data_IF_435587976350
#
_entry.id   IF_435587976350
#
_cell.length_a   1.000
_cell.length_b   1.000
_cell.length_c   1.000
_cell.angle_alpha   90.00
_cell.angle_beta   90.00
_cell.angle_gamma   90.00
#
_symmetry.space_group_name_H-M   'P 1'
#
loop_
_entity.id
_entity.type
_entity.pdbx_description
1 polymer ?
#
# COMPACT_ATOMS: atom_id res chain seq x y z
N UNK A 1 -33.72 -30.53 13.85
CA UNK A 1 -34.62 -29.54 14.89
C UNK A 1 -35.46 -29.27 14.63
N UNK A 2 -36.58 -29.28 15.40
CA UNK A 2 -37.86 -29.41 15.46
C UNK A 2 -38.77 -27.62 15.11
N UNK A 3 -39.03 -27.04 14.09
CA UNK A 3 -39.40 -25.91 13.89
C UNK A 3 -40.30 -25.14 14.78
N UNK A 4 -39.40 -24.08 15.47
CA UNK A 4 -40.41 -23.79 16.56
C UNK A 4 -41.51 -22.99 16.03
N UNK A 5 -42.95 -23.85 16.51
CA UNK A 5 -44.17 -23.34 15.97
C UNK A 5 -44.83 -22.15 16.99
N UNK A 6 -44.40 -21.21 16.34
CA UNK A 6 -44.96 -19.71 17.22
C UNK A 6 -46.32 -19.62 16.62
N UNK A 7 -47.24 -19.26 17.39
CA UNK A 7 -48.79 -19.26 17.47
C UNK A 7 -49.02 -18.09 18.47
N UNK A 8 -49.68 -17.40 17.73
CA UNK A 8 -50.90 -16.23 18.84
C UNK A 8 -52.33 -16.97 19.15
N UNK A 9 -51.80 -17.40 20.49
CA UNK A 9 -53.49 -17.93 21.42
C UNK A 9 -54.77 -16.70 21.53
N UNK A 10 -53.90 -15.46 21.79
CA UNK A 10 -55.45 -14.96 21.69
C UNK A 10 -55.25 -13.62 21.27
N UNK A 11 -56.04 -12.95 21.13
CA UNK A 11 -55.71 -11.42 20.76
C UNK A 11 -57.61 -10.87 20.54
N UNK A 12 -57.55 -9.72 21.42
CA UNK A 12 -58.42 -8.70 21.19
C UNK A 12 -57.87 -7.02 21.11
N UNK A 13 -58.87 -6.63 19.67
CA UNK A 13 -58.61 -5.22 19.34
C UNK A 13 -59.14 -4.18 20.38
N UNK A 14 -58.25 -3.23 20.66
CA UNK A 14 -57.81 -2.01 21.63
C UNK A 14 -59.67 -1.45 20.69
N UNK A 15 -60.41 -1.15 21.19
CA UNK A 15 -61.20 -0.08 21.08
C UNK A 15 -61.51 1.22 22.23
N UNK A 16 -61.65 2.43 21.89
CA UNK A 16 -61.73 3.32 22.42
C UNK A 16 -62.90 4.02 22.54
N UNK A 17 -63.76 4.54 23.41
CA UNK A 17 -64.91 5.52 23.53
C UNK A 17 -64.73 6.18 24.48
N UNK A 18 -64.98 7.69 24.14
CA UNK A 18 -64.78 8.62 25.45
C UNK A 18 -66.11 9.50 25.26
N UNK A 19 -66.44 10.15 26.06
CA UNK A 19 -67.27 11.76 26.05
C UNK A 19 -66.86 12.67 25.22
N UNK A 20 -66.39 12.37 24.13
CA UNK A 20 -66.17 13.58 23.14
C UNK A 20 -66.99 14.47 22.93
N UNK A 21 -68.49 14.53 22.56
CA UNK A 21 -69.34 15.25 22.16
C UNK A 21 -69.85 16.24 23.50
N UNK A 22 -69.46 15.62 24.74
CA UNK A 22 -69.74 16.52 26.01
C UNK A 22 -68.59 17.37 26.22
N UNK A 23 -67.43 16.92 26.19
CA UNK A 23 -66.03 17.64 26.25
C UNK A 23 -66.22 19.03 25.52
N UNK A 24 -66.38 18.42 24.18
CA UNK A 24 -66.26 19.32 23.02
C UNK A 24 -67.33 20.53 23.17
N UNK A 25 -68.50 19.94 23.30
CA UNK A 25 -69.30 21.18 23.61
C UNK A 25 -69.04 22.20 24.36
N UNK A 26 -68.58 21.74 25.91
CA UNK A 26 -68.15 22.49 26.87
C UNK A 26 -66.92 23.17 26.67
N UNK A 27 -66.11 22.69 26.11
CA UNK A 27 -64.52 23.50 25.47
C UNK A 27 -65.28 24.76 24.87
N UNK A 28 -66.32 24.48 23.61
CA UNK A 28 -66.28 25.36 22.82
C UNK A 28 -67.21 26.73 23.72
N UNK A 29 -68.08 26.14 24.36
CA UNK A 29 -68.94 27.31 25.28
C UNK A 29 -67.78 27.91 26.36
N UNK A 30 -66.79 27.75 26.76
CA UNK A 30 -66.05 27.82 27.24
C UNK A 30 -65.13 29.00 26.48
N UNK A 31 -64.54 28.27 25.59
CA UNK A 31 -63.30 29.45 24.68
C UNK A 31 -64.20 30.24 23.70
N UNK A 32 -65.71 30.26 23.52
CA UNK A 32 -66.16 31.06 22.78
C UNK A 32 -66.30 32.53 23.97
N UNK A 33 -66.23 32.50 25.31
CA UNK A 33 -66.52 33.70 25.93
C UNK A 33 -65.05 34.23 26.29
N UNK A 34 -63.88 33.78 25.69
CA UNK A 34 -62.59 34.73 26.04
C UNK A 34 -62.37 35.05 24.15
N UNK A 35 -62.92 34.60 23.17
CA UNK A 35 -62.42 35.03 21.65
C UNK A 35 -63.23 36.55 21.54
N UNK A 36 -62.31 37.55 21.20
CA UNK A 36 -62.45 38.91 20.85
C UNK A 36 -62.20 39.73 22.14
N UNK A 37 -61.63 39.11 23.21
CA UNK A 37 -61.59 39.68 24.14
C UNK A 37 -60.28 40.70 24.16
N UNK A 38 -59.93 42.23 24.67
CA UNK A 38 -59.02 43.03 24.83
C UNK A 38 -58.55 42.79 25.80
N UNK A 39 -57.33 42.26 26.34
CA UNK A 39 -56.66 42.98 27.52
C UNK A 39 -56.16 44.02 27.92
N UNK A 40 -57.26 44.68 28.67
CA UNK A 40 -56.50 46.20 29.19
C UNK A 40 -55.58 46.06 30.59
N UNK A 41 -55.23 47.51 31.15
CA UNK A 41 -54.08 47.40 32.44
C UNK A 41 -54.95 46.89 33.61
N UNK A 42 -55.81 46.69 33.82
CA UNK A 42 -57.02 46.07 34.59
C UNK A 42 -57.99 44.86 34.51
N UNK A 43 -57.77 44.28 33.63
CA UNK A 43 -58.12 42.98 32.92
C UNK A 43 -56.22 41.82 32.67
N UNK A 44 -55.82 42.36 33.00
CA UNK A 44 -54.37 42.03 32.25
C UNK A 44 -54.33 40.40 33.36
N UNK A 45 -54.35 40.76 35.22
CA UNK A 45 -54.30 39.58 36.36
C UNK A 45 -55.34 38.52 36.37
N UNK A 46 -56.40 38.58 35.70
CA UNK A 46 -57.50 37.70 35.44
C UNK A 46 -57.57 37.37 34.30
N UNK A 47 -56.90 37.76 32.84
CA UNK A 47 -56.94 37.30 31.76
C UNK A 47 -55.93 36.15 32.22
N UNK A 48 -54.80 36.17 33.31
CA UNK A 48 -53.57 35.55 33.37
C UNK A 48 -53.89 34.22 33.92
N UNK A 49 -54.78 34.21 34.58
CA UNK A 49 -55.93 33.22 35.33
C UNK A 49 -56.27 32.41 34.41
N UNK A 50 -57.09 32.98 33.53
CA UNK A 50 -57.42 32.20 32.39
C UNK A 50 -56.88 31.58 31.29
N UNK A 51 -56.08 31.79 31.15
CA UNK A 51 -54.49 31.55 30.42
C UNK A 51 -54.48 30.33 31.25
N UNK A 52 -53.68 30.23 32.37
CA UNK A 52 -52.95 29.39 33.25
C UNK A 52 -54.02 28.26 33.33
N UNK A 53 -55.47 28.07 33.26
CA UNK A 53 -56.56 27.56 33.54
C UNK A 53 -57.07 26.61 32.30
N UNK A 54 -57.07 27.40 30.76
CA UNK A 54 -56.88 26.87 29.80
C UNK A 54 -55.52 25.70 29.48
N UNK A 55 -54.48 26.52 29.91
CA UNK A 55 -53.13 25.38 29.90
C UNK A 55 -53.88 24.31 30.32
N UNK A 56 -53.40 24.21 31.50
CA UNK A 56 -53.76 22.64 32.92
C UNK A 56 -54.93 22.04 31.95
N UNK A 57 -56.27 22.45 31.59
CA UNK A 57 -56.97 21.76 30.68
C UNK A 57 -56.78 20.74 29.91
N UNK A 58 -55.94 21.56 28.72
CA UNK A 58 -54.66 20.71 27.83
C UNK A 58 -54.63 20.06 27.83
N UNK A 59 -53.34 20.87 29.20
CA UNK A 59 -52.38 19.22 29.97
C UNK A 59 -53.21 18.20 29.96
N UNK A 60 -54.12 18.15 30.82
CA UNK A 60 -55.10 17.02 31.82
C UNK A 60 -55.59 15.82 30.71
N UNK A 61 -56.15 16.88 29.29
CA UNK A 61 -56.79 16.02 28.48
C UNK A 61 -55.23 15.15 27.74
N UNK A 62 -53.81 16.04 27.47
CA UNK A 62 -52.75 15.12 26.91
C UNK A 62 -52.48 13.66 27.55
N UNK A 63 -52.63 14.58 29.19
CA UNK A 63 -52.39 13.47 30.40
C UNK A 63 -53.02 11.97 30.21
N UNK A 64 -54.27 12.62 30.04
CA UNK A 64 -55.45 10.91 29.87
C UNK A 64 -55.19 10.34 28.54
N UNK A 65 -55.08 10.98 27.05
CA UNK A 65 -54.43 10.60 26.04
C UNK A 65 -53.39 9.52 25.68
N UNK A 66 -52.29 10.18 27.25
CA UNK A 66 -51.18 9.05 27.22
C UNK A 66 -51.37 8.05 28.03
N UNK A 67 -52.10 7.93 29.26
CA UNK A 67 -52.39 7.21 30.06
C UNK A 67 -53.30 5.96 29.55
N UNK A 68 -54.02 6.21 29.12
CA UNK A 68 -55.56 5.88 27.95
C UNK A 68 -54.51 5.10 27.14
N UNK A 69 -53.80 5.43 26.20
CA UNK A 69 -52.79 4.63 25.19
C UNK A 69 -52.02 3.86 26.07
N UNK A 70 -51.06 4.21 27.16
CA UNK A 70 -50.01 3.57 27.78
C UNK A 70 -51.01 2.30 28.36
N UNK A 71 -52.26 2.15 29.27
CA UNK A 71 -52.79 1.53 29.70
C UNK A 71 -53.11 0.07 28.64
N UNK A 72 -53.42 0.65 27.05
CA UNK A 72 -54.10 -0.54 26.27
C UNK A 72 -53.03 -0.52 25.77
N UNK A 73 -51.99 -0.35 25.15
CA UNK A 73 -50.77 -0.74 24.58
C UNK A 73 -49.91 -1.75 25.93
N UNK A 74 -50.27 -1.99 27.20
CA UNK A 74 -49.11 -2.79 28.02
C UNK A 74 -49.29 -4.20 27.37
N UNK A 75 -50.26 -4.89 27.24
CA UNK A 75 -50.50 -6.40 26.97
C UNK A 75 -49.35 -6.40 25.84
N UNK A 76 -49.37 -5.50 24.76
CA UNK A 76 -48.51 -5.36 23.34
C UNK A 76 -47.30 -5.73 23.75
N UNK A 77 -46.94 -4.56 24.64
CA UNK A 77 -45.71 -4.08 25.14
C UNK A 77 -45.04 -5.14 25.81
N UNK A 78 -45.73 -5.35 26.66
CA UNK A 78 -45.45 -6.96 27.30
C UNK A 78 -44.94 -8.49 26.59
N UNK A 79 -46.30 -8.69 25.45
CA UNK A 79 -45.65 -9.43 24.25
C UNK A 79 -44.14 -9.02 23.69
N UNK A 80 -43.96 -7.96 23.07
CA UNK A 80 -42.86 -8.00 22.53
C UNK A 80 -41.44 -7.66 23.14
N UNK A 81 -41.96 -7.61 24.81
CA UNK A 81 -40.81 -7.69 25.50
C UNK A 81 -40.69 -9.45 25.88
N UNK A 82 -41.58 -10.23 26.05
CA UNK A 82 -41.17 -11.64 25.75
C UNK A 82 -40.76 -12.13 24.69
N UNK A 83 -41.06 -11.52 23.37
CA UNK A 83 -40.42 -11.90 22.56
C UNK A 83 -38.60 -11.42 22.15
N UNK A 84 -38.58 -9.98 22.95
CA UNK A 84 -36.96 -9.86 22.63
C UNK A 84 -35.98 -11.62 23.65
N UNK A 85 -36.81 -11.32 25.13
CA UNK A 85 -36.44 -12.25 26.17
C UNK A 85 -36.32 -13.68 25.10
N UNK A 86 -36.81 -14.08 24.54
CA UNK A 86 -37.17 -15.33 23.82
C UNK A 86 -35.85 -15.15 22.51
N UNK A 87 -35.49 -13.95 22.12
CA UNK A 87 -34.62 -14.07 21.22
C UNK A 87 -32.94 -13.78 22.07
N UNK A 88 -33.49 -12.96 22.95
CA UNK A 88 -31.89 -12.88 24.24
C UNK A 88 -31.54 -14.60 24.55
N UNK A 89 -32.92 -15.06 24.80
CA UNK A 89 -31.77 -16.58 24.76
C UNK A 89 -31.25 -17.42 23.99
N UNK A 90 -31.80 -17.18 22.42
CA UNK A 90 -30.94 -17.60 21.17
C UNK A 90 -29.26 -17.22 21.49
N UNK A 91 -29.56 -15.98 21.36
CA UNK A 91 -28.33 -15.13 21.23
C UNK A 91 -27.49 -15.57 22.16
N UNK A 92 -27.74 -15.62 23.69
CA UNK A 92 -26.82 -16.46 24.90
C UNK A 92 -26.64 -17.75 24.51
N UNK A 93 -27.07 -18.13 23.59
CA UNK A 93 -26.39 -19.66 23.13
C UNK A 93 -25.28 -19.52 22.10
N UNK A 94 -26.17 -19.08 20.87
CA UNK A 94 -25.29 -18.63 19.38
C UNK A 94 -23.87 -17.92 19.32
N UNK A 95 -23.89 -17.19 19.96
CA UNK A 95 -22.79 -16.11 19.97
C UNK A 95 -21.12 -16.52 20.68
N UNK A 96 -21.39 -17.45 22.19
CA UNK A 96 -20.35 -18.41 22.31
C UNK A 96 -20.05 -19.50 21.44
N UNK A 97 -20.81 -20.03 21.39
CA UNK A 97 -20.80 -21.35 20.45
C UNK A 97 -19.83 -20.57 18.60
N UNK A 98 -20.51 -19.15 18.15
CA UNK A 98 -19.77 -18.92 17.11
C UNK A 98 -18.31 -18.28 17.62
N UNK A 99 -18.08 -17.26 18.27
CA UNK A 99 -17.29 -17.26 19.17
C UNK A 99 -16.07 -18.00 19.26
N UNK A 100 -16.40 -19.74 19.89
CA UNK A 100 -15.91 -20.87 20.05
C UNK A 100 -15.35 -21.33 18.55
N UNK A 101 -16.22 -21.26 17.60
CA UNK A 101 -15.96 -21.70 16.39
C UNK A 101 -14.83 -20.81 15.69
N UNK A 102 -14.75 -19.44 15.74
CA UNK A 102 -14.04 -18.84 14.99
C UNK A 102 -12.56 -18.94 15.64
N UNK A 103 -12.84 -18.72 17.08
CA UNK A 103 -11.58 -18.65 18.04
C UNK A 103 -10.66 -20.56 17.58
N UNK A 104 -11.29 -21.40 17.45
CA UNK A 104 -11.04 -22.60 16.89
C UNK A 104 -10.19 -22.61 15.18
N UNK A 105 -11.03 -21.73 14.26
CA UNK A 105 -10.43 -21.94 13.17
C UNK A 105 -9.35 -20.84 13.05
N UNK A 106 -9.36 -20.04 13.82
CA UNK A 106 -8.38 -19.04 14.06
C UNK A 106 -6.77 -19.75 14.56
N UNK A 107 -7.20 -20.82 15.23
CA UNK A 107 -5.76 -21.30 15.91
C UNK A 107 -5.35 -22.57 15.32
N UNK A 108 -6.37 -22.88 14.88
CA UNK A 108 -6.43 -24.32 13.89
C UNK A 108 -5.82 -23.48 12.36
N UNK A 109 -5.53 -22.35 11.96
CA UNK A 109 -4.39 -21.70 10.87
C UNK A 109 -3.85 -21.54 11.36
N UNK A 110 -3.17 -20.99 12.64
CA UNK A 110 -2.09 -21.16 13.14
C UNK A 110 -1.20 -21.87 13.47
N UNK A 111 -1.75 -23.10 13.92
CA UNK A 111 -0.94 -24.48 14.02
C UNK A 111 -0.40 -24.96 12.58
N UNK A 112 -1.25 -24.92 11.69
CA UNK A 112 -1.02 -25.18 10.33
C UNK A 112 0.04 -24.01 9.72
N UNK A 113 -0.30 -22.68 9.98
CA UNK A 113 1.06 -21.99 9.34
C UNK A 113 2.46 -22.68 9.69
N UNK A 114 2.45 -22.62 11.30
CA UNK A 114 3.70 -23.49 12.25
C UNK A 114 3.88 -24.87 11.15
N UNK A 115 3.06 -25.22 11.08
CA UNK A 115 3.54 -26.45 10.32
C UNK A 115 4.38 -26.17 8.99
N UNK A 116 3.33 -25.20 8.42
CA UNK A 116 4.09 -24.88 6.52
C UNK A 116 5.55 -24.19 6.56
N UNK A 117 5.56 -23.22 7.83
CA UNK A 117 6.93 -22.66 7.89
C UNK A 117 8.37 -24.00 8.31
N UNK A 118 7.84 -24.95 9.41
CA UNK A 118 8.93 -25.98 8.80
C UNK A 118 9.10 -26.33 7.75
N UNK A 119 8.03 -26.38 6.60
CA UNK A 119 8.19 -27.10 5.43
C UNK A 119 8.96 -26.22 4.93
N UNK A 120 8.93 -25.28 4.59
CA UNK A 120 9.48 -23.94 4.15
C UNK A 120 10.88 -23.90 4.54
N UNK A 121 11.04 -24.05 5.72
CA UNK A 121 12.45 -24.52 6.30
C UNK A 121 13.21 -25.61 6.24
N UNK A 122 12.63 -26.83 5.52
CA UNK A 122 12.77 -28.11 5.36
C UNK A 122 13.40 -27.70 3.74
N UNK A 123 12.31 -27.22 2.97
CA UNK A 123 12.84 -27.32 1.34
C UNK A 123 14.03 -26.16 1.30
N UNK A 124 14.11 -25.15 1.71
CA UNK A 124 15.03 -23.86 2.02
C UNK A 124 16.71 -24.66 2.25
N UNK A 125 16.44 -25.56 3.21
CA UNK A 125 17.32 -26.25 3.25
C UNK A 125 18.08 -27.54 2.16
N UNK A 126 17.16 -27.98 1.92
CA UNK A 126 17.16 -28.95 1.10
C UNK A 126 17.66 -28.21 -0.13
N UNK A 127 16.85 -27.21 -0.82
CA UNK A 127 17.31 -27.05 -2.32
C UNK A 127 18.91 -25.43 -2.10
N UNK A 128 19.09 -25.80 -1.22
CA UNK A 128 20.36 -24.23 -0.89
C UNK A 128 19.55 -22.87 -1.29
N UNK A 129 18.48 -22.49 -0.88
CA UNK A 129 17.68 -21.21 -1.18
C UNK A 129 17.17 -20.32 0.13
N UNK A 130 17.04 -19.40 -0.07
CA UNK A 130 17.51 -18.52 1.32
C UNK A 130 16.15 -18.31 1.64
N UNK A 131 14.83 -17.71 0.93
CA UNK A 131 13.64 -18.00 1.58
C UNK A 131 12.57 -18.53 0.52
N UNK A 132 11.68 -18.49 1.12
CA UNK A 132 10.24 -18.92 0.18
C UNK A 132 8.82 -18.67 0.31
N UNK A 133 8.13 -18.34 -0.75
CA UNK A 133 6.96 -17.95 0.08
C UNK A 133 6.14 -18.46 0.55
N UNK A 134 5.19 -18.03 1.74
CA UNK A 134 4.25 -18.07 2.97
C UNK A 134 2.77 -18.04 1.51
N UNK A 135 1.99 -19.09 0.74
CA UNK A 135 1.20 -18.51 0.29
C UNK A 135 -0.31 -18.61 1.31
N UNK A 136 -1.25 -17.99 1.49
CA UNK A 136 -2.68 -18.01 2.13
C UNK A 136 -3.08 -19.35 1.69
N UNK A 137 -3.17 -19.96 0.72
CA UNK A 137 -3.85 -20.94 0.00
C UNK A 137 -3.16 -22.27 0.82
N UNK A 138 -2.30 -22.57 1.21
CA UNK A 138 -1.28 -23.46 1.95
C UNK A 138 -2.25 -23.74 3.69
N UNK A 139 -2.98 -22.61 4.26
CA UNK A 139 -3.58 -22.30 5.06
C UNK A 139 -4.92 -22.99 5.32
N UNK A 140 -5.32 -23.39 4.28
CA UNK A 140 -6.78 -24.16 3.54
C UNK A 140 -6.77 -25.54 4.43
N UNK A 141 -7.87 -25.77 4.83
CA UNK A 141 -7.61 -27.30 5.57
C UNK A 141 -7.67 -28.39 4.58
N UNK A 142 -7.42 -28.14 3.02
CA UNK A 142 -7.65 -28.97 2.10
C UNK A 142 -6.61 -29.61 2.05
N UNK A 143 -6.10 -28.41 1.72
CA UNK A 143 -4.36 -28.67 1.27
C UNK A 143 -3.12 -29.32 2.21
N UNK A 144 -3.28 -30.49 1.65
CA UNK A 144 -1.87 -31.31 2.23
C UNK A 144 -0.40 -30.99 2.51
N UNK A 145 0.16 -31.04 3.78
CA UNK A 145 1.98 -30.98 3.76
C UNK A 145 2.38 -31.57 2.85
N UNK A 146 2.02 -32.65 2.37
CA UNK A 146 2.71 -33.40 1.03
C UNK A 146 2.08 -32.70 -0.44
N UNK A 147 1.39 -32.07 -0.66
CA UNK A 147 1.44 -31.18 -1.51
C UNK A 147 1.81 -29.82 -1.78
N UNK A 148 1.93 -28.77 -0.76
CA UNK A 148 2.67 -27.99 -0.07
C UNK A 148 4.21 -28.29 -0.65
N UNK A 149 4.60 -29.30 -0.09
CA UNK A 149 5.89 -29.49 -0.01
C UNK A 149 6.48 -29.71 -1.60
N UNK A 150 5.99 -30.54 -2.02
CA UNK A 150 5.89 -30.81 -4.12
C UNK A 150 5.85 -29.26 -4.56
N UNK A 151 4.97 -28.44 -4.21
CA UNK A 151 5.11 -26.66 -4.85
C UNK A 151 6.18 -25.91 -3.96
N UNK A 152 6.44 -25.82 -2.86
CA UNK A 152 7.41 -25.20 -2.75
C UNK A 152 8.58 -25.74 -3.22
N UNK A 153 9.03 -26.84 -3.98
CA UNK A 153 10.21 -27.18 -4.27
C UNK A 153 10.45 -27.09 -6.05
N UNK A 154 9.26 -27.04 -6.72
CA UNK A 154 9.20 -26.19 -7.75
C UNK A 154 9.28 -24.76 -7.47
N UNK A 155 9.26 -23.81 -6.63
CA UNK A 155 8.88 -22.30 -6.21
C UNK A 155 10.67 -22.54 -5.86
N UNK A 156 11.52 -23.38 -5.47
CA UNK A 156 12.55 -23.34 -5.28
C UNK A 156 13.08 -23.52 -6.78
N UNK A 157 13.26 -24.45 -7.02
CA UNK A 157 14.03 -24.81 -8.85
C UNK A 157 13.81 -24.28 -9.81
N UNK A 158 12.19 -22.95 -9.43
CA UNK A 158 12.08 -21.82 -10.48
C UNK A 158 13.29 -20.89 -10.15
N UNK A 159 13.10 -20.38 -8.96
CA UNK A 159 14.42 -19.23 -8.18
C UNK A 159 15.71 -19.76 -8.46
N UNK A 160 16.23 -20.82 -8.38
CA UNK A 160 17.30 -21.26 -8.68
C UNK A 160 17.89 -21.49 -10.35
N UNK A 161 16.77 -21.85 -11.31
CA UNK A 161 16.59 -21.46 -12.95
C UNK A 161 17.24 -19.91 -12.96
N UNK A 162 16.03 -19.15 -12.39
CA UNK A 162 16.32 -17.89 -12.69
C UNK A 162 17.35 -17.06 -12.01
N UNK A 163 18.24 -17.40 -11.07
CA UNK A 163 19.66 -16.86 -10.59
C UNK A 163 20.95 -17.59 -11.56
N UNK A 164 20.45 -18.86 -11.86
CA UNK A 164 21.50 -19.34 -12.72
C UNK A 164 21.48 -18.63 -14.34
N UNK A 165 20.35 -18.52 -14.75
CA UNK A 165 19.97 -17.76 -16.20
C UNK A 165 20.72 -16.25 -16.07
N UNK A 166 20.21 -15.46 -15.03
CA UNK A 166 20.73 -14.07 -14.46
C UNK A 166 22.14 -13.56 -14.48
N UNK A 167 22.76 -15.24 -13.54
CA UNK A 167 24.56 -15.08 -14.14
C UNK A 167 24.83 -15.47 -14.80
N UNK A 168 24.15 -16.51 -15.99
CA UNK A 168 24.81 -16.81 -17.25
C UNK A 168 24.79 -15.63 -18.25
N UNK A 169 23.80 -14.32 -17.86
CA UNK A 169 23.44 -13.10 -18.64
C UNK A 169 24.67 -12.26 -18.18
N UNK A 170 24.89 -12.37 -17.06
CA UNK A 170 26.18 -11.28 -16.62
C UNK A 170 27.31 -11.89 -17.05
N UNK A 171 27.72 -13.70 -17.39
CA UNK A 171 28.97 -13.83 -17.96
C UNK A 171 28.89 -13.26 -19.16
N UNK A 172 27.81 -13.47 -20.02
CA UNK A 172 27.97 -13.28 -21.19
C UNK A 172 28.35 -11.69 -21.61
N UNK A 173 27.50 -10.81 -20.74
CA UNK A 173 27.96 -9.61 -20.50
C UNK A 173 29.20 -9.31 -20.74
N UNK A 174 29.93 -9.65 -19.84
CA UNK A 174 31.30 -9.49 -19.34
C UNK A 174 32.44 -9.78 -20.49
N UNK A 175 31.92 -11.45 -21.03
CA UNK A 175 32.81 -12.12 -21.82
C UNK A 175 32.97 -10.95 -23.20
N UNK A 176 31.43 -10.31 -23.70
CA UNK A 176 31.15 -9.46 -24.96
C UNK A 176 31.95 -8.37 -24.50
N UNK A 177 31.74 -7.73 -23.55
CA UNK A 177 32.82 -6.54 -23.54
C UNK A 177 34.44 -6.68 -23.55
N UNK A 178 34.94 -7.92 -22.81
CA UNK A 178 36.06 -8.05 -22.95
C UNK A 178 36.59 -8.13 -24.44
N UNK A 179 35.72 -9.06 -25.31
CA UNK A 179 35.97 -9.25 -26.55
C UNK A 179 35.99 -7.71 -27.35
N UNK A 180 35.15 -7.22 -27.05
CA UNK A 180 34.92 -5.81 -27.72
C UNK A 180 36.08 -4.87 -27.33
N UNK A 181 36.30 -4.63 -25.76
CA UNK A 181 37.32 -3.74 -25.79
C UNK A 181 38.99 -4.42 -26.46
N UNK A 182 39.18 -6.00 -26.31
CA UNK A 182 40.56 -6.48 -26.93
C UNK A 182 40.49 -5.92 -28.68
N UNK A 183 38.90 -5.65 -29.20
CA UNK A 183 38.70 -5.94 -31.05
C UNK A 183 39.35 -4.49 -31.05
N UNK A 184 38.86 -3.16 -30.28
CA UNK A 184 38.68 -1.63 -30.20
C UNK A 184 39.64 -0.87 -29.47
N UNK A 185 40.24 -1.67 -28.63
CA UNK A 185 41.32 -0.83 -28.38
C UNK A 185 40.82 0.08 -26.85
N UNK A 186 39.14 -0.57 -26.33
CA UNK A 186 38.58 0.04 -25.43
C UNK A 186 38.22 0.00 -24.16
N UNK A 187 37.88 0.89 -23.05
CA UNK A 187 37.70 0.23 -22.09
C UNK A 187 36.44 0.45 -21.34
N UNK A 188 35.50 -0.24 -21.43
CA UNK A 188 33.89 -0.43 -21.44
C UNK A 188 34.17 -1.21 -20.00
N UNK A 189 32.98 -0.50 -19.42
CA UNK A 189 32.99 -1.67 -18.10
C UNK A 189 31.55 -2.04 -17.68
N UNK A 190 31.63 -3.29 -16.99
CA UNK A 190 30.01 -4.18 -16.85
C UNK A 190 29.16 -3.85 -16.35
N UNK A 191 29.50 -3.32 -15.12
CA UNK A 191 28.12 -2.69 -14.51
C UNK A 191 27.08 -1.55 -14.73
N UNK A 192 27.33 -0.68 -15.55
CA UNK A 192 26.15 -0.03 -16.27
C UNK A 192 25.22 -0.91 -17.16
N UNK A 193 25.96 -2.04 -18.04
CA UNK A 193 25.28 -2.73 -18.61
C UNK A 193 24.77 -3.76 -18.17
N UNK A 194 25.19 -4.33 -16.73
CA UNK A 194 24.37 -5.50 -16.18
C UNK A 194 23.16 -4.62 -15.50
N UNK A 195 23.03 -3.52 -15.19
CA UNK A 195 22.25 -2.76 -14.31
C UNK A 195 21.11 -2.83 -15.04
N UNK A 196 20.91 -2.54 -16.34
CA UNK A 196 19.90 -2.47 -17.75
C UNK A 196 19.42 -4.02 -17.44
N UNK A 197 19.51 -4.90 -17.66
CA UNK A 197 18.72 -6.51 -17.55
C UNK A 197 17.83 -6.24 -16.52
N UNK A 198 17.60 -5.12 -15.71
CA UNK A 198 16.51 -5.28 -14.72
C UNK A 198 14.98 -4.88 -15.46
N UNK A 199 15.43 -4.22 -16.80
CA UNK A 199 14.47 -3.18 -17.76
C UNK A 199 14.40 -4.31 -19.42
N UNK A 200 15.02 -4.77 -19.62
CA UNK A 200 15.19 -5.44 -20.53
C UNK A 200 16.05 -7.01 -20.80
N UNK A 201 15.67 -7.84 -21.84
CA UNK A 201 16.61 -8.73 -22.02
C UNK A 201 17.98 -8.55 -22.47
N UNK A 202 18.92 -10.09 -22.17
CA UNK A 202 20.19 -10.22 -22.86
C UNK A 202 20.30 -9.25 -24.17
N UNK A 203 20.15 -9.49 -25.24
CA UNK A 203 20.47 -9.22 -26.80
C UNK A 203 20.10 -7.44 -26.79
N UNK A 204 19.22 -7.44 -26.03
CA UNK A 204 18.98 -5.46 -26.69
C UNK A 204 20.53 -5.05 -25.36
N UNK A 205 21.13 -5.50 -24.20
CA UNK A 205 21.79 -5.08 -23.89
C UNK A 205 23.65 -5.59 -24.82
N UNK A 206 23.24 -6.72 -25.03
CA UNK A 206 24.65 -6.80 -26.14
C UNK A 206 24.41 -5.87 -27.54
N UNK A 207 23.19 -5.67 -28.01
CA UNK A 207 23.40 -4.76 -29.09
C UNK A 207 23.69 -3.30 -28.65
N UNK A 208 23.38 -2.56 -27.24
CA UNK A 208 23.78 -1.46 -27.01
C UNK A 208 25.12 -1.95 -26.71
N UNK A 209 25.63 -2.42 -26.12
CA UNK A 209 27.50 -3.11 -26.03
C UNK A 209 28.33 -2.33 -27.57
N UNK A 210 27.54 -2.89 -28.44
CA UNK A 210 27.90 -3.00 -29.89
C UNK A 210 27.76 -1.32 -30.33
N UNK A 211 26.72 -1.08 -30.23
CA UNK A 211 26.44 0.42 -30.62
C UNK A 211 27.06 1.48 -30.06
N UNK A 212 27.87 1.36 -28.71
CA UNK A 212 28.30 2.32 -27.87
C UNK A 212 30.23 2.05 -27.87
N UNK A 213 29.95 0.71 -28.29
CA UNK A 213 31.62 0.42 -28.67
C UNK A 213 32.09 1.17 -30.24
N UNK A 214 31.19 0.82 -31.03
CA UNK A 214 31.39 1.63 -32.14
C UNK A 214 31.65 2.81 -32.77
N UNK A 215 30.30 3.73 -31.58
CA UNK A 215 30.37 4.93 -31.31
C UNK A 215 31.78 5.57 -30.72
N UNK A 216 32.29 4.73 -29.75
CA UNK A 216 33.53 5.32 -28.93
C UNK A 216 34.60 5.21 -30.63
N UNK A 217 34.71 3.62 -30.76
CA UNK A 217 35.81 3.56 -32.11
C UNK A 217 35.95 4.54 -33.09
N UNK A 218 34.78 5.01 -33.09
CA UNK A 218 34.49 6.55 -34.58
C UNK A 218 35.02 7.60 -33.96
N UNK A 219 35.16 8.03 -32.58
CA UNK A 219 35.59 9.24 -32.10
C UNK A 219 37.28 8.93 -31.77
N UNK A 220 37.51 8.09 -30.95
CA UNK A 220 39.00 7.69 -31.16
C UNK A 220 40.08 7.60 -32.65
N UNK A 221 39.22 7.18 -33.55
CA UNK A 221 39.27 7.39 -35.04
C UNK A 221 39.71 8.73 -35.49
N UNK A 222 38.70 9.05 -35.06
CA UNK A 222 38.45 10.94 -35.71
C UNK A 222 39.54 11.54 -35.04
N UNK A 223 39.86 11.59 -33.79
CA UNK A 223 41.10 12.11 -32.56
C UNK A 223 42.35 11.97 -33.32
N UNK A 224 42.71 10.54 -33.41
CA UNK A 224 43.78 10.05 -34.24
C UNK A 224 44.26 10.76 -35.63
N UNK A 225 43.31 11.02 -36.63
CA UNK A 225 42.88 11.92 -37.42
C UNK A 225 43.32 13.27 -37.77
N UNK A 226 43.22 13.51 -36.80
CA UNK A 226 43.17 15.31 -36.36
C UNK A 226 44.59 15.34 -35.85
N UNK A 227 45.19 14.59 -34.90
CA UNK A 227 46.83 14.55 -34.66
C UNK A 227 47.63 13.86 -35.53
N UNK A 228 47.13 13.45 -36.68
CA UNK A 228 47.54 12.80 -38.36
C UNK A 228 47.93 14.12 -39.34
N UNK A 229 47.56 15.24 -38.79
CA UNK A 229 47.32 16.16 -40.03
C UNK A 229 48.71 17.10 -39.71
N UNK A 230 50.05 16.61 -40.39
CA UNK A 230 51.28 16.96 -40.32
C UNK A 230 51.46 18.43 -40.71
N UNK A 231 52.07 18.90 -40.08
CA UNK A 231 52.80 20.10 -40.30
C UNK A 231 53.82 20.37 -41.43
N UNK A 232 53.51 20.76 -42.65
CA UNK A 232 53.85 20.75 -43.63
C UNK A 232 55.46 21.60 -43.52
N UNK A 233 56.67 20.39 -43.63
CA UNK A 233 58.26 21.17 -43.73
C UNK A 233 58.20 22.73 -43.57
N UNK A 234 58.76 23.22 -42.27
CA UNK A 234 58.72 24.67 -42.19
C UNK A 234 60.19 24.96 -43.38
N UNK A 235 59.68 25.76 -44.21
CA UNK A 235 60.49 26.53 -45.35
C UNK A 235 60.90 27.74 -44.40
N UNK A 236 62.30 27.03 -43.83
CA UNK A 236 63.47 28.19 -43.54
C UNK A 236 63.39 29.62 -43.30
N UNK A 237 63.16 30.13 -41.49
CA UNK A 237 63.28 31.19 -41.03
C UNK A 237 62.05 31.27 -40.33
N UNK A 238 61.99 30.44 -38.89
CA UNK A 238 61.09 30.43 -37.32
C UNK A 238 62.26 30.78 -36.17
N UNK A 239 61.86 31.82 -35.78
CA UNK A 239 61.67 32.73 -34.39
C UNK A 239 61.75 31.28 -33.18
N UNK A 240 62.84 31.09 -32.25
CA UNK A 240 62.98 30.28 -31.87
C UNK A 240 62.61 30.74 -30.04
N UNK A 241 61.34 30.29 -29.53
CA UNK A 241 60.70 30.93 -28.51
C UNK A 241 61.59 30.07 -27.34
N UNK A 242 62.31 30.83 -26.27
CA UNK A 242 62.57 29.87 -24.96
C UNK A 242 61.50 29.90 -23.79
N UNK A 243 61.29 29.43 -23.13
CA UNK A 243 60.40 29.13 -22.11
C UNK A 243 61.27 28.56 -21.24
N UNK A 244 61.31 29.20 -19.56
CA UNK A 244 61.69 28.44 -18.53
C UNK A 244 60.64 28.18 -17.84
N UNK A 245 60.23 26.47 -17.28
CA UNK A 245 59.36 26.09 -16.55
C UNK A 245 59.71 25.46 -15.42
N UNK A 246 58.92 25.61 -14.17
CA UNK A 246 59.58 24.91 -12.62
C UNK A 246 58.82 23.62 -12.53
N UNK A 247 59.09 22.39 -12.50
CA UNK A 247 58.32 21.01 -12.46
C UNK A 247 58.71 20.56 -10.97
N UNK A 248 57.30 20.06 -10.18
CA UNK A 248 57.54 19.50 -9.19
C UNK A 248 56.81 17.97 -9.24
N UNK A 249 57.70 16.98 -9.23
CA UNK A 249 57.07 15.50 -9.03
C UNK A 249 58.40 14.56 -8.69
N UNK A 250 57.89 13.19 -8.43
CA UNK A 250 58.33 11.71 -7.74
C UNK A 250 59.90 11.78 -9.48
N UNK A 251 61.00 10.80 -8.82
CA UNK A 251 61.93 10.87 -9.69
C UNK A 251 61.57 10.29 -10.82
N UNK A 252 60.87 9.13 -10.63
CA UNK A 252 60.03 8.48 -12.22
C UNK A 252 59.20 9.16 -12.44
N UNK A 253 58.88 10.07 -12.37
CA UNK A 253 58.00 10.96 -13.45
C UNK A 253 58.56 11.97 -13.72
N UNK A 254 59.63 12.40 -13.51
CA UNK A 254 60.68 13.19 -14.16
C UNK A 254 61.26 12.69 -14.91
N UNK A 255 61.99 11.61 -14.85
CA UNK A 255 62.12 10.43 -15.63
C UNK A 255 61.35 10.31 -17.32
N UNK A 256 59.93 9.80 -16.84
CA UNK A 256 59.28 10.28 -18.00
C UNK A 256 59.23 11.22 -18.67
N UNK A 257 59.06 12.56 -17.93
CA UNK A 257 59.49 13.88 -18.58
C UNK A 257 60.51 13.61 -19.45
N UNK A 258 61.84 13.48 -19.14
CA UNK A 258 62.57 13.60 -19.65
C UNK A 258 62.63 13.10 -21.33
N UNK A 259 62.71 11.38 -21.03
CA UNK A 259 62.07 10.52 -21.96
C UNK A 259 61.43 11.15 -23.40
N UNK A 260 60.12 11.61 -22.65
CA UNK A 260 59.36 12.34 -23.65
C UNK A 260 59.99 13.51 -24.51
N UNK A 261 60.86 14.49 -23.59
CA UNK A 261 60.82 15.49 -24.51
C UNK A 261 62.39 15.14 -25.24
N UNK A 262 63.24 14.00 -25.09
CA UNK A 262 64.15 13.40 -25.93
C UNK A 262 63.20 13.11 -26.98
N UNK A 263 62.48 12.22 -27.20
CA UNK A 263 61.66 11.31 -27.98
C UNK A 263 61.17 12.01 -29.19
N UNK A 264 60.80 13.37 -28.12
CA UNK A 264 59.93 14.68 -29.35
C UNK A 264 61.33 15.39 -29.83
N UNK A 265 62.28 15.51 -29.97
CA UNK A 265 63.46 16.48 -30.13
C UNK A 265 62.81 17.63 -28.98
N UNK A 266 62.56 17.80 -28.48
CA UNK A 266 62.82 19.31 -27.73
C UNK A 266 64.19 19.44 -26.79
N UNK A 267 64.77 20.64 -26.89
CA UNK A 267 65.92 21.00 -26.46
C UNK A 267 65.46 21.32 -24.95
N UNK A 268 66.24 20.71 -23.97
CA UNK A 268 65.69 21.56 -23.05
C UNK A 268 67.19 20.99 -21.45
N UNK A 269 67.56 21.49 -20.58
CA UNK A 269 68.54 21.57 -19.88
C UNK A 269 67.84 21.94 -18.24
N UNK A 270 68.38 21.02 -17.48
CA UNK A 270 67.57 21.26 -15.61
C UNK A 270 68.82 22.76 -14.67
N UNK A 271 67.83 23.18 -14.45
CA UNK A 271 68.71 24.19 -13.60
C UNK A 271 69.08 23.75 -11.85
N UNK A 272 70.23 23.53 -11.28
CA UNK A 272 70.32 23.62 -10.12
C UNK A 272 70.53 24.75 -9.53
N UNK A 273 69.80 24.69 -8.07
CA UNK A 273 69.72 25.74 -7.29
C UNK A 273 71.03 25.85 -6.66
N UNK A 274 72.04 26.82 -6.16
CA UNK A 274 73.26 26.88 -5.66
C UNK A 274 72.43 26.95 -4.19
#
# INVERSE_FOLDING_TARGET
MNKLQIQVLNTTPAQINFNYDEISKHLDEVLKKYTGITITEDTIKDGKKVIADLRKGKKSLDEFRKKTKKELTKSVTEFENQCKELNRKFDEVINPINEQTEQFEIKRKEEKKIEVEKVIKEVCKLKDVDNLPLEDSYLNKSTSLKSIKEDLIKVADNILLQQATLKANEDLIKSKIEVINTKYNLNLVSPPYVSILEYTDVQNVLEQIENDAESLKNKLNSTLKQQTQVVEKPNKNEEIFIDVYEIEGTEKQLDMLEDFLNTNGYKWTTIKED
#
